data_IF_864286317247
#
_entry.id   IF_864286317247
#
_cell.length_a   1.000
_cell.length_b   1.000
_cell.length_c   1.000
_cell.angle_alpha   90.00
_cell.angle_beta   90.00
_cell.angle_gamma   90.00
#
_symmetry.space_group_name_H-M   'P 1'
#
loop_
_entity.id
_entity.type
_entity.pdbx_description
1 polymer ?
#
# COMPACT_ATOMS: atom_id res chain seq x y z
N UNK A 1 26.61 19.84 3.10
CA UNK A 1 26.17 19.09 3.83
C UNK A 1 24.58 19.22 3.68
N UNK A 2 23.73 17.96 2.71
CA UNK A 2 22.15 18.50 2.53
C UNK A 2 21.93 16.82 2.63
N UNK A 3 22.65 15.96 1.80
CA UNK A 3 22.64 14.90 1.40
C UNK A 3 21.71 13.61 2.34
N UNK A 4 21.99 13.95 3.58
CA UNK A 4 21.94 12.79 4.70
C UNK A 4 20.12 13.37 5.29
N UNK A 5 20.13 14.97 5.60
CA UNK A 5 18.97 15.51 5.75
C UNK A 5 17.88 15.35 5.06
N UNK A 6 17.80 15.05 3.22
CA UNK A 6 17.13 15.06 2.66
C UNK A 6 16.49 13.28 2.37
N UNK A 7 17.90 12.36 2.83
CA UNK A 7 17.87 10.50 2.96
C UNK A 7 16.94 10.79 4.25
N UNK A 8 17.17 10.56 5.30
CA UNK A 8 16.43 10.63 6.55
C UNK A 8 14.79 10.87 6.46
N UNK A 9 14.32 11.89 5.84
CA UNK A 9 13.34 12.61 5.49
C UNK A 9 12.38 11.48 4.58
N UNK A 10 12.98 11.42 3.17
CA UNK A 10 12.83 9.91 1.99
C UNK A 10 12.54 8.45 3.23
N UNK A 11 13.41 7.88 3.80
CA UNK A 11 13.25 6.92 4.38
C UNK A 11 11.79 6.80 5.62
N UNK A 12 11.65 8.18 5.86
CA UNK A 12 10.55 8.19 7.06
C UNK A 12 9.29 8.37 6.21
N UNK A 13 9.04 8.83 4.76
CA UNK A 13 8.24 9.06 4.35
C UNK A 13 7.45 7.13 3.43
N UNK A 14 9.38 7.03 3.52
CA UNK A 14 8.95 5.31 2.54
C UNK A 14 7.74 4.95 3.74
N UNK A 15 8.56 4.29 4.58
CA UNK A 15 7.94 4.01 6.05
C UNK A 15 6.62 4.03 6.34
N UNK A 16 6.57 5.18 6.39
CA UNK A 16 4.57 5.70 6.38
C UNK A 16 4.24 5.17 5.12
N UNK A 17 4.43 5.34 3.89
CA UNK A 17 3.84 5.12 2.99
C UNK A 17 3.50 3.65 3.31
N UNK A 18 4.34 2.96 3.56
CA UNK A 18 3.75 0.94 3.67
C UNK A 18 3.06 0.96 4.50
N UNK A 19 3.20 1.62 5.84
CA UNK A 19 1.94 1.52 6.61
C UNK A 19 0.69 1.82 5.94
N UNK A 20 0.60 2.99 5.56
CA UNK A 20 -0.62 3.54 4.59
C UNK A 20 -1.10 2.30 3.77
N UNK A 21 -0.02 1.56 2.94
CA UNK A 21 -0.46 0.47 2.38
C UNK A 21 -0.94 -0.68 2.82
N UNK A 22 -0.33 -0.90 4.10
CA UNK A 22 -1.43 -2.22 4.41
C UNK A 22 -2.62 -1.79 5.22
N UNK A 23 -2.76 -0.63 5.56
CA UNK A 23 -4.02 0.15 6.24
C UNK A 23 -5.15 -0.03 4.96
N UNK A 24 -4.49 0.57 4.09
CA UNK A 24 -5.64 0.64 2.84
C UNK A 24 -5.97 -0.58 2.46
N UNK A 25 -4.97 -2.08 2.39
CA UNK A 25 -5.46 -3.71 2.45
C UNK A 25 -6.23 -3.96 3.39
N UNK A 26 -6.10 -3.39 4.26
CA UNK A 26 -6.77 -4.04 5.88
C UNK A 26 -8.71 -3.55 5.30
N UNK A 27 -8.74 -1.92 5.35
CA UNK A 27 -9.65 -1.28 5.24
C UNK A 27 -10.23 -1.98 3.94
N UNK A 28 -9.93 -2.55 2.91
CA UNK A 28 -10.25 -3.20 1.82
C UNK A 28 -11.05 -4.48 2.06
N UNK A 29 -10.13 -5.26 2.35
CA UNK A 29 -10.81 -7.07 3.08
C UNK A 29 -11.79 -6.84 3.82
N UNK A 30 -11.77 -5.46 4.92
CA UNK A 30 -12.97 -5.18 5.74
C UNK A 30 -14.16 -4.95 4.96
N UNK A 31 -13.87 -4.11 4.35
CA UNK A 31 -15.33 -4.05 3.87
C UNK A 31 -15.85 -5.49 2.54
N UNK A 32 -14.94 -5.76 2.10
CA UNK A 32 -15.54 -6.78 1.69
C UNK A 32 -15.88 -7.73 1.89
N UNK A 33 -15.83 -7.89 3.46
CA UNK A 33 -16.43 -9.07 4.23
C UNK A 33 -17.40 -8.36 4.86
N UNK A 34 -18.01 -7.62 4.96
CA UNK A 34 -18.91 -6.65 5.45
C UNK A 34 -20.28 -6.80 4.72
N UNK A 35 -19.60 -6.32 3.18
CA UNK A 35 -20.41 -6.36 2.22
C UNK A 35 -21.49 -7.91 1.95
N UNK A 36 -20.06 -9.03 1.80
CA UNK A 36 -20.82 -10.40 1.98
C UNK A 36 -21.83 -10.80 2.59
N UNK A 37 -21.28 -10.16 4.32
CA UNK A 37 -22.25 -10.42 5.27
C UNK A 37 -23.36 -10.24 5.39
N UNK A 38 -23.60 -8.97 4.14
CA UNK A 38 -24.71 -7.68 4.50
C UNK A 38 -25.31 -8.35 2.72
N UNK A 39 -25.20 -8.71 1.87
CA UNK A 39 -25.79 -9.83 0.85
C UNK A 39 -26.37 -10.59 1.16
N UNK A 40 -26.19 -11.20 2.04
CA UNK A 40 -26.85 -12.34 3.25
C UNK A 40 -28.78 -11.94 3.64
N UNK A 41 -28.57 -11.00 3.75
CA UNK A 41 -30.13 -10.60 4.86
C UNK A 41 -30.58 -9.81 3.38
N UNK A 42 -30.51 -9.34 2.28
CA UNK A 42 -31.31 -9.06 1.25
C UNK A 42 -32.11 -10.17 0.93
N UNK A 43 -33.45 -10.16 0.69
CA UNK A 43 -34.19 -10.52 -0.24
C UNK A 43 -35.04 -10.18 -1.22
N UNK A 44 -35.59 -10.85 -2.57
CA UNK A 44 -35.74 -10.25 -3.23
C UNK A 44 -35.39 -9.51 -4.44
N UNK A 45 -35.96 -8.56 -5.41
CA UNK A 45 -35.32 -7.65 -6.17
C UNK A 45 -33.79 -6.68 -5.87
N UNK A 46 -34.12 -6.52 -3.96
CA UNK A 46 -32.79 -5.47 -3.93
C UNK A 46 -31.82 -6.75 -3.92
N UNK A 47 -31.53 -8.10 -3.43
CA UNK A 47 -30.62 -8.54 -3.47
C UNK A 47 -30.27 -8.71 -5.11
N UNK A 48 -30.50 -8.71 -6.14
CA UNK A 48 -30.15 -8.57 -7.33
C UNK A 48 -29.51 -6.93 -7.77
N UNK A 49 -29.63 -6.14 -7.02
CA UNK A 49 -29.16 -4.90 -6.99
C UNK A 49 -27.92 -4.63 -6.13
N UNK A 50 -28.11 -5.52 -5.11
CA UNK A 50 -27.20 -5.43 -4.12
C UNK A 50 -25.74 -6.60 -4.74
N UNK A 51 -26.03 -7.35 -5.88
CA UNK A 51 -24.74 -7.88 -6.59
C UNK A 51 -24.00 -6.92 -7.32
N UNK A 52 -24.77 -6.01 -7.80
CA UNK A 52 -24.40 -5.44 -9.02
C UNK A 52 -23.08 -4.67 -7.97
N UNK A 53 -23.82 -4.04 -6.95
CA UNK A 53 -22.65 -3.25 -6.46
C UNK A 53 -21.88 -4.09 -5.70
N UNK A 54 -21.70 -5.07 -5.44
CA UNK A 54 -20.78 -6.15 -5.00
C UNK A 54 -19.51 -6.29 -5.87
N UNK A 55 -20.13 -6.87 -7.63
CA UNK A 55 -19.21 -6.91 -8.51
C UNK A 55 -18.65 -5.46 -8.62
N UNK A 56 -19.35 -4.72 -9.08
CA UNK A 56 -18.44 -3.17 -9.06
C UNK A 56 -17.46 -3.10 -7.99
N UNK A 57 -17.82 -3.51 -6.53
CA UNK A 57 -16.29 -3.18 -5.28
C UNK A 57 -15.46 -4.18 -5.77
N UNK A 58 -15.89 -5.46 -5.84
CA UNK A 58 -14.67 -6.44 -6.20
C UNK A 58 -13.74 -5.59 -7.56
N UNK A 59 -14.90 -5.48 -8.75
CA UNK A 59 -13.42 -4.36 -9.62
C UNK A 59 -12.65 -3.47 -9.12
N UNK A 60 -13.38 -2.44 -8.32
CA UNK A 60 -12.32 -1.60 -7.51
C UNK A 60 -11.35 -2.28 -6.52
N UNK A 61 -12.00 -3.29 -6.06
CA UNK A 61 -10.67 -4.13 -5.34
C UNK A 61 -9.40 -4.63 -6.00
N UNK A 62 -9.56 -5.42 -6.83
CA UNK A 62 -8.35 -5.52 -7.87
C UNK A 62 -8.09 -4.34 -8.54
N UNK A 63 -8.13 -3.04 -8.30
CA UNK A 63 -7.69 -1.94 -8.98
C UNK A 63 -6.37 -1.02 -7.75
N UNK A 64 -7.15 -1.50 -6.73
CA UNK A 64 -6.75 -0.61 -5.29
C UNK A 64 -5.21 -2.14 -5.25
N UNK A 65 -5.71 -3.32 -5.09
CA UNK A 65 -4.38 -4.19 -5.19
C UNK A 65 -3.42 -3.70 -6.32
N UNK A 66 -3.58 -3.78 -7.60
CA UNK A 66 -2.86 -3.41 -8.35
C UNK A 66 -1.91 -1.69 -8.05
N UNK A 67 -2.44 -1.36 -8.03
CA UNK A 67 -2.15 -0.01 -7.34
C UNK A 67 -1.08 0.06 -6.35
N UNK A 68 -1.28 -0.98 -5.26
CA UNK A 68 -0.82 -0.93 -3.98
C UNK A 68 0.61 -2.00 -4.66
N UNK A 69 0.53 -3.57 -5.52
CA UNK A 69 1.30 -4.04 -5.55
C UNK A 69 2.57 -2.91 -6.51
N UNK A 70 1.76 -2.21 -6.97
CA UNK A 70 3.06 -0.99 -7.60
C UNK A 70 3.83 -0.18 -6.88
N UNK A 71 3.27 0.47 -6.05
CA UNK A 71 3.85 1.17 -4.64
C UNK A 71 5.10 0.67 -3.90
N UNK A 72 4.55 -0.41 -3.87
CA UNK A 72 4.82 -1.52 -2.48
C UNK A 72 6.87 -1.74 -3.38
N UNK A 73 6.45 -2.39 -4.33
CA UNK A 73 7.81 -2.20 -5.30
C UNK A 73 8.59 -0.82 -5.70
N UNK A 74 8.28 -0.08 -5.57
CA UNK A 74 8.65 1.20 -5.99
C UNK A 74 9.24 1.67 -5.18
N UNK A 75 8.43 1.62 -3.69
CA UNK A 75 9.11 2.01 -2.45
C UNK A 75 10.27 0.95 -1.83
N UNK A 76 9.85 -0.94 -2.35
CA UNK A 76 11.42 -1.40 -1.97
C UNK A 76 12.50 -0.94 -2.59
N UNK A 77 12.26 -0.56 -3.88
CA UNK A 77 13.53 -0.73 -4.64
C UNK A 77 13.99 0.76 -4.15
N UNK A 78 13.21 1.73 -3.78
CA UNK A 78 13.73 3.06 -3.17
C UNK A 78 14.01 2.84 -2.21
N UNK A 79 13.82 2.17 -0.81
CA UNK A 79 14.72 1.96 0.41
C UNK A 79 16.02 1.40 -0.34
N UNK A 80 16.07 0.06 -0.64
CA UNK A 80 17.09 -0.47 -1.26
C UNK A 80 18.10 0.30 -1.81
N UNK A 81 18.13 1.39 -2.73
CA UNK A 81 19.33 2.19 -3.27
C UNK A 81 19.52 3.06 -2.43
N UNK A 82 18.38 3.87 -1.39
CA UNK A 82 19.19 4.74 -0.36
C UNK A 82 20.10 3.69 0.93
N UNK A 83 19.74 2.77 1.10
CA UNK A 83 20.75 1.72 2.05
C UNK A 83 22.10 1.27 1.71
N UNK A 84 21.88 1.24 0.02
CA UNK A 84 23.29 1.17 -0.34
C UNK A 84 24.43 2.49 0.11
N UNK A 85 23.74 3.50 -0.69
CA UNK A 85 24.44 4.95 -1.14
C UNK A 85 24.80 5.13 0.40
N UNK A 86 24.32 5.07 1.66
CA UNK A 86 24.38 5.38 3.02
C UNK A 86 25.53 4.83 3.19
N UNK A 87 25.48 3.50 3.23
CA UNK A 87 26.71 2.78 3.65
C UNK A 87 28.08 2.78 2.56
N UNK A 88 28.09 2.85 1.58
CA UNK A 88 29.08 3.53 0.42
C UNK A 88 29.41 4.55 1.12
N UNK A 89 28.98 5.75 1.56
CA UNK A 89 29.39 6.85 2.47
C UNK A 89 29.56 6.78 3.35
N UNK A 90 29.57 5.89 4.49
CA UNK A 90 30.28 5.40 5.94
C UNK A 90 30.99 4.82 5.34
N UNK A 91 31.24 4.12 4.30
CA UNK A 91 32.60 3.28 4.23
C UNK A 91 33.82 4.26 3.53
N UNK A 92 33.34 5.19 3.00
CA UNK A 92 34.42 6.38 2.31
C UNK A 92 34.93 6.82 3.58
N UNK A 93 33.99 7.47 4.36
CA UNK A 93 34.39 7.93 5.84
C UNK A 93 35.28 7.09 6.48
N UNK A 94 35.19 6.22 6.89
CA UNK A 94 35.86 5.10 7.36
C UNK A 94 37.09 4.88 7.10
N UNK A 95 37.36 4.45 5.52
CA UNK A 95 38.23 4.22 4.86
C UNK A 95 39.35 5.37 4.91
N UNK A 96 39.32 6.82 5.30
CA UNK A 96 39.88 7.88 5.54
C UNK A 96 40.55 8.12 6.58
#
# INVERSE_FOLDING_TARGET
>A
MKYTVDSDALATATSTALLQIEDVQLAAGNLSTTLVSLESSWSGQASIAFQSSLDEWRGAQVVVEDAIRSLSTALGLAAEHYGVAEQDVLTLFSAA
#
